data_IF_367946388774
#
_entry.id   IF_367946388774
#
_cell.length_a   1.000
_cell.length_b   1.000
_cell.length_c   1.000
_cell.angle_alpha   90.00
_cell.angle_beta   90.00
_cell.angle_gamma   90.00
#
_symmetry.space_group_name_H-M   'P 1'
#
loop_
_entity.id
_entity.type
_entity.pdbx_description
1 polymer ?
#
# COMPACT_ATOMS: atom_id res chain seq x y z
N UNK A 1 -13.95 -2.47 -4.08
CA UNK A 1 -13.14 -2.60 -4.91
C UNK A 1 -12.50 -3.73 -3.76
N UNK A 2 -11.75 -4.48 -4.67
CA UNK A 2 -11.40 -5.83 -3.91
C UNK A 2 -9.77 -5.70 -3.97
N UNK A 3 -9.45 -5.75 -2.53
CA UNK A 3 -8.12 -5.86 -2.60
C UNK A 3 -7.53 -6.54 -2.73
N UNK A 4 -6.44 -6.43 -3.29
CA UNK A 4 -5.57 -7.69 -3.58
C UNK A 4 -4.22 -7.48 -3.00
N UNK A 5 -3.87 -6.70 -2.57
CA UNK A 5 -2.25 -6.08 -1.52
C UNK A 5 -2.57 -4.99 -0.58
N UNK A 6 -1.89 -5.14 0.59
CA UNK A 6 -1.75 -4.03 1.46
C UNK A 6 -0.66 -3.64 1.71
N UNK A 7 0.26 -2.45 2.36
CA UNK A 7 0.98 -2.03 2.83
C UNK A 7 1.08 -1.13 4.20
N UNK A 8 1.24 -1.69 5.00
CA UNK A 8 1.60 -1.22 6.42
C UNK A 8 2.92 -0.85 6.71
N UNK A 9 3.03 -0.02 8.17
CA UNK A 9 4.16 0.14 9.09
C UNK A 9 3.97 0.03 10.25
N UNK A 10 4.68 -1.51 10.64
CA UNK A 10 4.33 -2.07 12.18
C UNK A 10 4.89 -1.31 13.28
N UNK A 11 5.86 -0.21 12.91
CA UNK A 11 6.30 0.53 13.58
C UNK A 11 6.20 2.13 13.52
N UNK A 12 5.12 2.45 12.18
CA UNK A 12 5.01 3.93 12.24
C UNK A 12 5.42 4.57 11.09
N UNK A 13 6.40 3.64 10.55
CA UNK A 13 7.33 4.66 9.50
C UNK A 13 6.66 5.37 8.76
N UNK A 14 5.86 4.65 8.45
CA UNK A 14 4.25 5.43 7.10
C UNK A 14 3.51 5.83 8.40
N UNK A 15 3.28 7.47 8.05
CA UNK A 15 2.16 8.06 8.43
C UNK A 15 1.90 9.08 7.55
N UNK A 16 0.86 8.90 6.79
CA UNK A 16 0.67 10.24 5.86
C UNK A 16 -0.81 10.88 6.40
N UNK A 17 -1.09 12.08 6.08
CA UNK A 17 -2.22 12.87 5.88
C UNK A 17 -2.71 12.83 5.06
N UNK A 18 -4.44 12.71 4.93
CA UNK A 18 -4.85 12.84 3.15
C UNK A 18 -4.89 13.60 2.45
N UNK A 19 -4.32 14.60 2.73
CA UNK A 19 -3.81 15.96 1.75
C UNK A 19 -2.59 15.45 1.51
N UNK A 20 -1.43 15.01 1.98
CA UNK A 20 -0.51 14.26 2.12
C UNK A 20 -0.27 13.03 1.17
N UNK A 21 -1.37 12.57 1.41
CA UNK A 21 -0.95 11.17 0.39
C UNK A 21 -1.91 11.95 -1.34
N UNK A 22 -2.21 12.40 -1.37
CA UNK A 22 -3.15 12.98 -2.64
C UNK A 22 -2.14 13.44 -3.59
N UNK A 23 -1.50 14.83 -2.55
CA UNK A 23 -0.26 15.24 -3.61
C UNK A 23 0.56 14.07 -3.64
N UNK A 24 0.82 13.04 -2.94
CA UNK A 24 2.36 12.59 -3.04
C UNK A 24 1.81 11.56 -4.30
N UNK A 25 0.44 10.97 -4.33
CA UNK A 25 0.08 10.12 -5.27
C UNK A 25 0.28 10.47 -7.21
N UNK A 26 -0.34 12.06 -6.63
CA UNK A 26 -0.81 12.80 -7.90
C UNK A 26 0.52 13.34 -8.39
N UNK A 27 2.02 13.34 -8.04
CA UNK A 27 2.71 13.62 -8.18
C UNK A 27 3.45 12.61 -9.12
N UNK A 28 3.23 11.40 -8.48
CA UNK A 28 3.69 10.12 -8.79
C UNK A 28 3.31 9.53 -9.73
N UNK A 29 1.13 9.90 -10.19
CA UNK A 29 0.95 9.18 -11.49
C UNK A 29 0.07 10.45 -11.46
N UNK A 30 0.71 11.24 -12.70
CA UNK A 30 0.08 12.36 -13.33
C UNK A 30 -1.52 12.51 -13.67
N UNK A 31 -1.57 10.89 -14.44
CA UNK A 31 -2.80 10.87 -14.93
C UNK A 31 -3.85 9.83 -13.84
N UNK A 32 -3.58 9.95 -12.67
CA UNK A 32 -4.72 9.43 -11.83
C UNK A 32 -5.85 10.50 -11.26
N UNK A 33 -6.66 9.85 -10.92
CA UNK A 33 -7.98 10.79 -10.34
C UNK A 33 -8.09 10.49 -9.03
N UNK A 34 -8.34 11.65 -8.35
CA UNK A 34 -8.54 11.63 -6.87
C UNK A 34 -10.25 11.29 -6.55
N UNK A 35 -10.16 9.81 -5.66
CA UNK A 35 -11.31 8.82 -5.68
C UNK A 35 -11.40 9.42 -4.12
N UNK A 36 -12.43 10.51 -3.96
CA UNK A 36 -12.80 10.75 -2.46
C UNK A 36 -14.38 9.96 -1.79
N UNK A 37 -14.06 9.04 -1.06
CA UNK A 37 -14.96 8.00 -0.56
C UNK A 37 -15.60 8.77 0.55
N UNK A 38 -16.52 10.42 -0.02
CA UNK A 38 -17.18 10.56 1.51
C UNK A 38 -18.48 9.98 1.20
N UNK A 39 -18.41 8.93 2.60
CA UNK A 39 -19.32 8.05 2.91
C UNK A 39 -20.19 9.36 3.88
N UNK A 40 -21.22 9.88 3.99
CA UNK A 40 -21.99 10.45 4.75
C UNK A 40 -21.91 11.23 6.43
N UNK A 41 -20.60 10.73 6.62
CA UNK A 41 -19.91 10.84 8.12
C UNK A 41 -18.72 11.68 7.99
N UNK A 42 -18.78 12.67 8.73
CA UNK A 42 -17.77 13.84 9.02
C UNK A 42 -16.46 13.39 9.07
N UNK A 43 -15.74 12.27 9.99
CA UNK A 43 -15.14 10.96 10.65
C UNK A 43 -15.00 10.32 9.54
N UNK A 44 -14.92 9.61 8.57
CA UNK A 44 -14.62 8.71 7.54
C UNK A 44 -14.32 9.23 6.19
N UNK A 45 -13.17 10.28 6.48
CA UNK A 45 -12.26 9.97 5.14
C UNK A 45 -11.29 8.89 4.41
N UNK A 46 -11.97 8.16 3.95
CA UNK A 46 -10.52 6.86 3.06
C UNK A 46 -10.54 8.03 1.65
N UNK A 47 -9.69 8.47 1.07
CA UNK A 47 -9.02 8.79 0.11
C UNK A 47 -8.30 8.03 -0.48
N UNK A 48 -8.27 7.97 -2.15
CA UNK A 48 -7.95 6.92 -2.96
C UNK A 48 -7.16 7.40 -4.33
N UNK A 49 -6.72 7.18 -4.70
CA UNK A 49 -6.60 7.40 -6.32
C UNK A 49 -6.47 6.18 -7.04
N UNK A 50 -7.48 6.75 -8.37
CA UNK A 50 -7.26 6.18 -9.27
C UNK A 50 -6.68 6.16 -10.53
N UNK A 51 -5.72 4.69 -10.95
CA UNK A 51 -4.33 5.37 -11.76
C UNK A 51 -4.93 4.51 -13.31
N UNK A 52 -4.71 5.36 -14.13
CA UNK A 52 -4.99 4.56 -15.45
C UNK A 52 -3.78 4.92 -16.21
N UNK A 53 -3.52 3.99 -16.96
CA UNK A 53 -2.36 3.78 -17.77
C UNK A 53 -2.23 3.32 -19.43
N UNK A 54 -1.87 4.31 -20.35
CA UNK A 54 -2.62 3.48 -21.93
C UNK A 54 -1.88 2.15 -21.67
N UNK A 55 -3.34 1.06 -22.27
CA UNK A 55 -2.67 -0.29 -22.44
C UNK A 55 -2.66 -1.12 -20.98
N UNK A 56 -3.03 -0.62 -19.73
CA UNK A 56 -2.77 -1.37 -18.63
C UNK A 56 -4.38 -1.12 -18.03
N UNK A 57 -4.52 -2.10 -17.76
CA UNK A 57 -5.43 -2.42 -16.36
C UNK A 57 -5.71 -1.37 -15.38
N UNK A 58 -7.03 -0.80 -15.51
CA UNK A 58 -6.69 0.55 -14.08
C UNK A 58 -6.59 -0.05 -12.95
N UNK A 59 -5.98 0.45 -11.63
CA UNK A 59 -6.03 0.09 -10.12
C UNK A 59 -6.26 0.97 -9.75
N UNK A 60 -6.69 1.21 -8.22
CA UNK A 60 -6.60 1.99 -7.42
C UNK A 60 -5.90 1.68 -6.22
N UNK A 61 -5.40 3.08 -5.26
CA UNK A 61 -4.55 2.95 -4.19
C UNK A 61 -5.72 3.63 -3.38
N UNK A 62 -5.68 3.43 -1.77
CA UNK A 62 -6.34 4.04 -0.77
C UNK A 62 -5.32 4.02 -0.03
N UNK A 63 -5.96 4.99 0.87
CA UNK A 63 -5.15 5.41 2.55
C UNK A 63 -6.37 4.66 3.61
N UNK A 64 -5.36 4.09 4.22
CA UNK A 64 -6.72 3.90 5.77
C UNK A 64 -6.73 5.10 6.36
N UNK A 65 -8.19 5.26 6.98
CA UNK A 65 -8.26 6.16 8.09
C UNK A 65 -7.25 7.09 9.13
N UNK A 66 -6.70 5.98 9.48
CA UNK A 66 -5.29 6.18 10.56
C UNK A 66 -4.43 6.91 9.64
N UNK A 67 -4.15 6.68 8.62
CA UNK A 67 -2.66 6.84 7.64
C UNK A 67 -1.55 6.08 7.54
N UNK A 68 -2.01 4.90 8.38
CA UNK A 68 -1.03 4.07 8.71
C UNK A 68 -0.67 3.78 7.51
N UNK A 69 -1.93 2.81 6.62
CA UNK A 69 -1.86 1.95 5.96
C UNK A 69 -2.50 2.36 4.35
N UNK A 70 -2.26 1.74 3.58
CA UNK A 70 -2.60 1.42 1.94
C UNK A 70 -2.75 0.10 1.18
N UNK A 71 -3.98 0.39 0.28
CA UNK A 71 -4.54 -0.44 -0.14
C UNK A 71 -4.79 -0.45 -1.80
N UNK A 72 -4.03 -1.88 -2.12
CA UNK A 72 -4.33 -1.36 -3.83
C UNK A 72 -5.55 -2.73 -4.16
N UNK A 73 -6.31 -2.72 -5.42
CA UNK A 73 -6.60 -3.33 -5.83
C UNK A 73 -5.70 -4.16 -7.21
N UNK A 74 -4.79 -3.69 -7.42
CA UNK A 74 -3.51 -3.48 -8.50
C UNK A 74 -3.31 -5.55 -8.42
N UNK A 75 -2.87 -5.80 -10.03
CA UNK A 75 -2.22 -7.11 -10.48
C UNK A 75 -0.96 -7.13 -9.26
N UNK A 76 -0.60 -7.95 -9.64
CA UNK A 76 0.85 -8.39 -9.44
C UNK A 76 1.99 -7.46 -9.81
N UNK A 77 1.96 -7.29 -10.95
CA UNK A 77 3.01 -5.74 -11.87
C UNK A 77 2.64 -4.71 -11.12
N UNK A 78 1.38 -4.30 -10.98
CA UNK A 78 0.85 -3.18 -10.27
C UNK A 78 0.94 -3.16 -8.58
N UNK A 79 1.28 -4.32 -7.74
CA UNK A 79 1.72 -4.33 -6.70
C UNK A 79 3.24 -3.77 -6.34
N UNK A 80 3.65 -4.13 -7.31
CA UNK A 80 5.00 -3.72 -7.17
C UNK A 80 5.34 -2.56 -7.07
N UNK A 81 4.88 -1.75 -8.37
CA UNK A 81 4.77 -0.13 -8.29
C UNK A 81 4.39 0.24 -7.02
N UNK A 82 3.36 -0.29 -6.55
CA UNK A 82 2.50 0.34 -5.45
C UNK A 82 3.59 0.66 -4.45
N UNK A 83 4.82 -1.08 -3.91
CA UNK A 83 5.35 -1.31 -2.98
C UNK A 83 6.23 -0.06 -3.37
N UNK A 84 6.96 0.51 -4.35
CA UNK A 84 8.43 1.29 -4.51
C UNK A 84 7.38 2.49 -4.26
N UNK A 85 6.23 2.90 -5.02
CA UNK A 85 5.91 4.44 -4.65
C UNK A 85 5.48 4.61 -3.13
N UNK A 86 5.23 3.78 -1.94
CA UNK A 86 5.02 3.50 -1.01
C UNK A 86 6.00 3.60 -0.11
N UNK A 87 7.00 2.90 -0.45
CA UNK A 87 8.14 2.48 0.26
C UNK A 87 9.46 4.19 -0.23
N UNK A 88 9.06 4.78 -1.01
CA UNK A 88 9.38 6.24 -1.81
C UNK A 88 8.93 7.46 -0.54
N UNK A 89 7.64 7.22 0.01
CA UNK A 89 6.97 7.87 0.86
C UNK A 89 7.86 8.03 2.45
N UNK A 90 9.11 6.90 2.90
CA UNK A 90 9.44 7.04 4.14
C UNK A 90 10.47 7.99 4.18
N UNK A 91 11.32 8.08 4.30
CA UNK A 91 12.79 8.47 4.90
C UNK A 91 14.01 7.45 4.61
N UNK A 92 15.13 7.55 3.81
CA UNK A 92 15.78 6.46 3.77
C UNK A 92 16.59 5.86 5.12
N UNK A 93 16.48 6.74 6.13
CA UNK A 93 16.97 6.15 7.68
C UNK A 93 16.15 6.36 8.46
N UNK A 94 14.79 5.88 7.85
CA UNK A 94 13.78 5.66 8.90
C UNK A 94 14.27 4.41 9.38
N UNK A 95 14.30 4.11 10.77
CA UNK A 95 14.30 3.28 11.45
C UNK A 95 13.03 2.16 11.49
N UNK A 96 12.05 2.42 11.45
CA UNK A 96 11.12 1.54 10.85
C UNK A 96 10.86 0.89 9.55
N UNK A 97 9.63 -0.39 9.85
CA UNK A 97 10.16 -1.24 8.80
C UNK A 97 8.47 -0.67 8.01
N UNK A 98 8.46 -1.15 6.24
CA UNK A 98 7.45 -0.92 5.86
C UNK A 98 7.22 -2.64 5.06
N UNK A 99 6.03 -3.29 4.96
CA UNK A 99 5.76 -4.50 4.97
C UNK A 99 4.82 -4.64 4.05
N UNK A 100 4.67 -5.21 2.31
CA UNK A 100 3.77 -5.25 1.72
C UNK A 100 3.12 -6.86 2.00
N UNK A 101 1.99 -6.95 2.10
CA UNK A 101 1.12 -8.13 2.08
C UNK A 101 -0.25 -8.60 1.53
N UNK A 102 -0.24 -9.60 0.89
CA UNK A 102 -1.33 -10.12 0.25
C UNK A 102 -2.47 -9.65 0.88
N UNK A 103 -3.72 -9.79 0.41
CA UNK A 103 -5.18 -9.55 1.20
C UNK A 103 -5.52 -10.88 2.26
N UNK A 104 -4.95 -11.68 0.94
CA UNK A 104 -5.11 -13.30 1.87
C UNK A 104 -4.24 -13.56 3.00
N UNK A 105 -3.30 -12.99 2.87
CA UNK A 105 -1.42 -13.00 3.69
C UNK A 105 -0.74 -14.16 3.21
N UNK A 106 -1.40 -14.64 2.23
CA UNK A 106 -0.04 -16.32 1.92
C UNK A 106 1.07 -15.56 1.50
N UNK A 107 1.18 -14.39 1.02
CA UNK A 107 2.57 -13.62 0.11
C UNK A 107 3.22 -12.44 1.15
N UNK A 108 4.19 -11.81 1.77
CA UNK A 108 4.95 -10.75 2.22
C UNK A 108 6.00 -10.82 1.67
N UNK A 109 6.23 -9.55 2.01
CA UNK A 109 7.61 -8.26 2.02
C UNK A 109 7.89 -7.57 2.68
N UNK A 110 9.44 -7.66 3.33
CA UNK A 110 9.84 -6.25 3.94
C UNK A 110 10.25 -5.40 3.07
N UNK A 111 9.89 -3.92 2.83
CA UNK A 111 10.69 -2.91 1.98
C UNK A 111 11.27 -2.25 2.60
N UNK A 112 12.60 -2.68 2.08
CA UNK A 112 13.75 -1.99 2.33
C UNK A 112 14.19 -0.49 1.70
N UNK A 113 14.77 0.19 2.13
CA UNK A 113 15.07 1.32 1.98
C UNK A 113 16.05 1.44 0.52
N UNK A 114 15.74 2.15 -0.90
CA UNK A 114 16.75 1.84 -2.34
C UNK A 114 16.22 0.27 -2.98
N UNK A 115 15.37 -0.36 -2.62
CA UNK A 115 14.89 -1.58 -3.19
C UNK A 115 14.59 -1.44 -4.79
N UNK A 116 14.85 -2.03 -5.56
CA UNK A 116 14.70 -1.85 -7.41
C UNK A 116 13.26 -2.63 -7.47
N UNK A 117 12.60 -2.71 -8.68
CA UNK A 117 11.34 -3.53 -8.15
C UNK A 117 11.57 -4.95 -8.95
N UNK A 118 13.16 -5.20 -9.36
CA UNK A 118 13.11 -6.79 -9.25
C UNK A 118 13.72 -7.22 -7.53
N UNK A 119 14.21 -6.41 -6.96
CA UNK A 119 13.88 -7.04 -5.62
C UNK A 119 13.12 -7.19 -4.83
N UNK A 120 12.36 -6.20 -4.55
CA UNK A 120 10.48 -6.14 -4.64
C UNK A 120 9.78 -7.45 -4.76
N UNK A 121 9.98 -8.23 -6.11
CA UNK A 121 9.39 -8.65 -6.98
C UNK A 121 10.26 -10.44 -6.49
N UNK A 122 11.64 -10.42 -6.14
CA UNK A 122 12.31 -11.40 -5.20
C UNK A 122 11.86 -11.96 -3.99
N UNK A 123 11.27 -10.41 -3.22
CA UNK A 123 11.43 -10.42 -1.58
C UNK A 123 9.64 -10.81 -1.32
N UNK A 124 9.00 -10.41 -2.50
CA UNK A 124 7.78 -11.36 -2.52
C UNK A 124 7.25 -11.78 -2.25
N UNK A 125 7.88 -13.07 -3.32
CA UNK A 125 7.83 -14.23 -3.39
C UNK A 125 8.62 -15.26 -2.66
N UNK A 126 9.48 -14.76 -1.92
CA UNK A 126 10.39 -15.27 -1.16
C UNK A 126 10.34 -15.78 0.55
N UNK A 127 8.87 -15.61 1.17
CA UNK A 127 9.07 -14.96 2.88
C UNK A 127 8.69 -15.92 3.14
N UNK A 128 9.60 -16.64 4.81
CA UNK A 128 9.41 -18.04 5.57
C UNK A 128 7.53 -18.18 5.47
N UNK A 129 7.28 -18.87 6.48
CA UNK A 129 5.99 -19.65 6.68
C UNK A 129 5.40 -18.67 8.48
N UNK A 130 6.34 -18.18 9.25
CA UNK A 130 6.35 -17.65 10.34
C UNK A 130 5.95 -16.40 10.27
N UNK A 131 6.89 -15.64 9.33
CA UNK A 131 6.09 -13.85 8.51
C UNK A 131 4.63 -14.04 8.18
N UNK A 132 3.99 -15.32 7.49
CA UNK A 132 3.55 -15.30 6.96
C UNK A 132 2.11 -15.71 7.78
N UNK A 133 2.60 -16.26 8.74
CA UNK A 133 1.46 -16.57 10.17
C UNK A 133 1.25 -14.96 10.97
N UNK A 134 2.56 -14.41 10.90
CA UNK A 134 2.83 -12.58 11.84
C UNK A 134 0.98 -12.06 11.02
N UNK A 135 1.57 -12.06 9.68
CA UNK A 135 0.37 -11.28 8.49
C UNK A 135 -0.46 -11.61 8.14
N UNK A 136 -1.09 -12.97 8.38
CA UNK A 136 -2.47 -12.95 8.81
C UNK A 136 -3.04 -12.98 9.69
N UNK A 137 -2.47 -12.89 10.84
CA UNK A 137 -3.36 -12.80 12.21
C UNK A 137 -3.72 -11.07 12.39
N UNK A 138 -2.41 -10.12 11.81
CA UNK A 138 -3.03 -8.55 11.98
C UNK A 138 -4.13 -8.26 10.56
N UNK A 139 -4.06 -8.73 9.20
CA UNK A 139 -4.51 -8.81 8.47
C UNK A 139 -6.06 -8.85 8.72
N UNK A 140 -6.52 -9.89 9.44
CA UNK A 140 -7.88 -10.14 10.44
C UNK A 140 -8.31 -9.40 11.00
N UNK A 141 -7.43 -8.48 11.57
CA UNK A 141 -7.87 -7.29 12.48
C UNK A 141 -8.17 -6.51 11.91
N UNK A 142 -7.49 -6.01 10.88
CA UNK A 142 -7.57 -4.53 10.13
C UNK A 142 -8.88 -5.20 9.16
N UNK A 143 -9.01 -6.01 8.19
CA UNK A 143 -10.11 -6.01 7.49
C UNK A 143 -11.34 -5.91 8.33
N UNK A 144 -11.53 -6.43 9.36
CA UNK A 144 -12.68 -6.47 10.29
C UNK A 144 -13.51 -5.38 10.57
N UNK A 145 -13.24 -3.90 10.27
CA UNK A 145 -13.38 -2.37 11.09
C UNK A 145 -13.39 -1.59 9.51
#
# INVERSE_FOLDING_TARGET
MDVTACIYSPDGALRLEPDEFLDAALLWWPDAVAVDVRRRIPRSRRVGVRIEAPGERPFQVRLSQDGTELVTDGDHVQQIWFAIWARSRVPYDAPGRLVLVTADASEAALLTPGMTPREVWAAWRGQSEEWQRFARGWLAGTLAG
#
